data_IF_176849117708
#
_entry.id   IF_176849117708
#
_cell.length_a   1.000
_cell.length_b   1.000
_cell.length_c   1.000
_cell.angle_alpha   90.00
_cell.angle_beta   90.00
_cell.angle_gamma   90.00
#
_symmetry.space_group_name_H-M   'P 1'
#
loop_
_entity.id
_entity.type
_entity.pdbx_description
1 polymer ?
#
# COMPACT_ATOMS: atom_id res chain seq x y z
N UNK A 1 -19.64 -1.67 -12.15
CA UNK A 1 -19.94 0.20 -11.41
C UNK A 1 -21.15 0.63 -11.58
N UNK A 2 -22.09 0.49 -12.20
CA UNK A 2 -23.22 1.48 -12.34
C UNK A 2 -23.99 0.85 -11.46
N UNK A 3 -24.45 -0.59 -11.36
CA UNK A 3 -25.27 -1.43 -10.04
C UNK A 3 -24.35 -1.39 -8.55
N UNK A 4 -23.13 -1.63 -8.55
CA UNK A 4 -22.56 -1.16 -7.35
C UNK A 4 -22.80 0.07 -6.46
N UNK A 5 -22.96 1.07 -7.40
CA UNK A 5 -23.05 2.81 -6.77
C UNK A 5 -24.79 2.73 -6.22
N UNK A 6 -25.26 2.07 -6.52
CA UNK A 6 -26.62 1.80 -5.61
C UNK A 6 -26.71 1.07 -4.31
N UNK A 7 -25.66 0.17 -4.31
CA UNK A 7 -25.83 -0.52 -2.87
C UNK A 7 -24.36 0.20 -1.93
N UNK A 8 -23.48 0.53 -2.43
CA UNK A 8 -22.22 0.65 -1.58
C UNK A 8 -22.23 1.96 -1.24
N UNK A 9 -23.27 3.14 -1.04
CA UNK A 9 -23.01 4.71 -0.98
C UNK A 9 -21.91 4.95 -0.44
N UNK A 10 -20.85 5.11 -0.93
CA UNK A 10 -19.53 6.20 -0.90
C UNK A 10 -18.08 5.42 -0.66
N UNK A 11 -18.10 4.10 -0.59
CA UNK A 11 -16.88 3.62 -0.55
C UNK A 11 -16.93 2.31 -1.45
N UNK A 12 -17.32 2.41 -2.43
CA UNK A 12 -17.27 1.77 -3.67
C UNK A 12 -16.84 3.78 -4.14
N UNK A 13 -15.67 3.40 -5.29
CA UNK A 13 -15.04 4.71 -6.04
C UNK A 13 -14.56 4.09 -7.61
N UNK A 14 -15.11 4.54 -8.61
CA UNK A 14 -14.51 4.04 -9.86
C UNK A 14 -13.12 4.90 -9.75
N UNK A 15 -12.09 4.04 -10.25
CA UNK A 15 -10.50 5.19 -10.25
C UNK A 15 -10.35 5.10 -11.73
N UNK A 16 -9.17 5.93 -11.95
CA UNK A 16 -8.87 6.82 -13.22
C UNK A 16 -8.83 5.35 -14.52
N UNK A 17 -8.86 4.27 -14.76
CA UNK A 17 -9.11 3.20 -15.51
C UNK A 17 -10.33 2.49 -14.92
N UNK A 18 -11.37 2.27 -15.78
CA UNK A 18 -12.86 1.48 -16.04
C UNK A 18 -12.94 0.06 -15.22
N UNK A 19 -11.70 -0.24 -15.66
CA UNK A 19 -10.67 -1.75 -14.87
C UNK A 19 -10.77 -1.80 -13.24
N UNK A 20 -10.49 -0.75 -12.73
CA UNK A 20 -9.95 -0.46 -11.25
C UNK A 20 -10.90 0.60 -10.41
N UNK A 21 -11.08 -0.41 -9.31
CA UNK A 21 -12.53 -0.24 -8.92
C UNK A 21 -11.51 0.14 -6.77
N UNK A 22 -11.72 1.25 -6.25
CA UNK A 22 -11.14 1.53 -4.62
C UNK A 22 -12.17 0.97 -3.67
N UNK A 23 -12.13 0.39 -3.04
CA UNK A 23 -12.76 -0.16 -1.84
C UNK A 23 -12.25 0.66 -0.76
N UNK A 24 -13.41 1.55 0.26
CA UNK A 24 -12.78 2.12 1.32
C UNK A 24 -13.69 1.72 2.49
N UNK A 25 -12.73 1.33 3.66
CA UNK A 25 -13.57 1.49 4.64
C UNK A 25 -14.04 2.57 5.35
N UNK A 26 -14.83 2.98 5.95
CA UNK A 26 -14.71 4.08 6.92
C UNK A 26 -14.05 4.04 7.88
N UNK A 27 -13.84 5.02 8.91
CA UNK A 27 -13.15 4.98 9.78
C UNK A 27 -13.11 3.61 11.25
N UNK A 28 -12.37 3.08 11.16
CA UNK A 28 -12.55 1.64 12.16
C UNK A 28 -12.03 1.89 13.64
N UNK A 29 -12.26 1.50 14.61
CA UNK A 29 -12.26 2.36 16.05
C UNK A 29 -11.40 1.48 16.15
N UNK A 30 -10.86 -0.17 15.60
CA UNK A 30 -10.00 -1.41 16.10
C UNK A 30 -10.03 -2.04 14.41
N UNK A 31 -8.88 -2.82 14.81
CA UNK A 31 -8.53 -3.72 13.43
C UNK A 31 -9.73 -5.07 13.46
N UNK A 32 -10.71 -5.55 14.16
CA UNK A 32 -11.90 -5.99 14.28
C UNK A 32 -13.21 -5.48 13.35
N UNK A 33 -13.57 -4.29 13.60
CA UNK A 33 -14.48 -3.34 12.75
C UNK A 33 -13.76 -3.47 11.20
N UNK A 34 -11.89 -2.90 11.04
CA UNK A 34 -11.37 -3.20 9.74
C UNK A 34 -11.76 -4.34 9.21
N UNK A 35 -11.56 -5.73 9.75
CA UNK A 35 -11.52 -7.03 9.49
C UNK A 35 -13.23 -7.40 9.02
N UNK A 36 -14.27 -6.94 9.48
CA UNK A 36 -15.66 -6.59 9.06
C UNK A 36 -15.89 -6.13 7.87
N UNK A 37 -15.62 -5.10 7.92
CA UNK A 37 -15.49 -3.68 6.70
C UNK A 37 -15.05 -4.53 5.55
N UNK A 38 -13.84 -4.74 5.37
CA UNK A 38 -12.93 -4.90 3.83
C UNK A 38 -13.46 -6.81 3.53
N UNK A 39 -14.53 -7.40 4.63
CA UNK A 39 -14.67 -8.38 4.49
C UNK A 39 -16.26 -8.21 3.31
N UNK A 40 -16.90 -7.55 3.98
CA UNK A 40 -18.19 -6.78 4.02
C UNK A 40 -18.22 -6.16 2.30
N UNK A 41 -17.29 -5.55 2.26
CA UNK A 41 -16.98 -4.57 0.98
C UNK A 41 -16.55 -5.61 -0.11
N UNK A 42 -15.41 -6.24 0.13
CA UNK A 42 -15.18 -7.10 -1.20
C UNK A 42 -15.88 -8.21 -1.26
N UNK A 43 -16.50 -8.88 -0.41
CA UNK A 43 -18.32 -9.93 -0.87
C UNK A 43 -19.14 -8.99 -1.68
N UNK A 44 -19.59 -8.14 -1.05
CA UNK A 44 -20.66 -7.46 -2.03
C UNK A 44 -19.94 -6.86 -3.45
N UNK A 45 -18.76 -6.48 -3.90
CA UNK A 45 -18.15 -6.25 -4.45
C UNK A 45 -17.96 -7.24 -5.61
N UNK A 46 -17.55 -9.05 -4.35
CA UNK A 46 -17.78 -9.51 -5.61
C UNK A 46 -18.96 -10.42 -5.78
N UNK A 47 -20.19 -10.16 -5.35
CA UNK A 47 -21.11 -10.27 -6.02
C UNK A 47 -21.81 -9.90 -6.86
N UNK A 48 -21.46 -8.09 -6.54
CA UNK A 48 -22.27 -7.35 -8.04
C UNK A 48 -21.40 -7.49 -9.38
N UNK A 49 -19.99 -7.97 -8.97
CA UNK A 49 -19.62 -8.52 -10.74
C UNK A 49 -20.06 -9.53 -10.64
N UNK A 50 -20.32 -10.76 -10.00
CA UNK A 50 -21.05 -12.01 -10.57
C UNK A 50 -21.88 -11.55 -11.41
N UNK A 51 -22.85 -11.04 -11.16
CA UNK A 51 -24.29 -10.32 -11.82
C UNK A 51 -24.03 -10.09 -13.31
N UNK A 52 -22.60 -9.72 -14.00
CA UNK A 52 -22.35 -9.27 -15.44
C UNK A 52 -21.25 -10.52 -15.58
N UNK A 53 -21.31 -11.41 -14.90
CA UNK A 53 -20.20 -13.12 -15.64
C UNK A 53 -18.98 -12.00 -15.20
N UNK A 54 -18.51 -11.23 -14.04
CA UNK A 54 -17.11 -10.87 -13.74
C UNK A 54 -16.71 -11.60 -12.73
N UNK A 55 -15.65 -11.32 -12.31
CA UNK A 55 -14.87 -11.86 -11.20
C UNK A 55 -13.68 -10.50 -10.59
N UNK A 56 -13.55 -10.87 -9.39
CA UNK A 56 -12.97 -9.44 -8.95
C UNK A 56 -10.96 -10.25 -8.75
N UNK A 57 -10.23 -9.44 -8.90
CA UNK A 57 -8.92 -10.03 -8.35
C UNK A 57 -7.84 -8.51 -7.70
N UNK A 58 -7.45 -8.87 -6.61
CA UNK A 58 -6.33 -7.80 -6.11
C UNK A 58 -5.16 -8.45 -5.94
N UNK A 59 -4.29 -7.33 -6.72
CA UNK A 59 -2.64 -7.62 -6.94
C UNK A 59 -2.19 -6.08 -7.12
N UNK A 60 -0.21 -6.22 -7.17
CA UNK A 60 -0.10 -4.83 -7.85
C UNK A 60 -0.34 -4.61 -8.81
N UNK A 61 -0.41 -5.37 -9.86
CA UNK A 61 -0.27 -5.51 -11.38
C UNK A 61 -1.43 -6.44 -11.60
N UNK A 62 -1.68 -6.29 -12.56
CA UNK A 62 -2.31 -6.93 -13.17
C UNK A 62 -1.25 -8.25 -14.25
N UNK A 63 -1.29 -9.48 -13.87
CA UNK A 63 0.25 -10.40 -14.73
C UNK A 63 0.33 -9.90 -15.84
N UNK A 64 -0.88 -9.66 -16.95
CA UNK A 64 -0.65 -9.78 -18.38
C UNK A 64 -1.59 -8.70 -19.06
N UNK A 65 -2.12 -8.12 -18.74
CA UNK A 65 -3.63 -6.68 -18.86
C UNK A 65 -2.37 -5.69 -20.03
N UNK A 66 -2.61 -4.96 -21.02
CA UNK A 66 -1.60 -4.10 -21.67
C UNK A 66 -2.30 -2.60 -20.97
N UNK A 67 -1.83 -1.82 -21.05
CA UNK A 67 -2.14 -0.87 -20.61
C UNK A 67 -2.79 0.39 -21.71
N UNK A 68 -2.26 0.17 -22.65
CA UNK A 68 -2.82 0.97 -24.38
C UNK A 68 -4.50 0.52 -24.11
N UNK A 69 -4.83 -0.77 -23.75
CA UNK A 69 -6.01 -1.06 -23.95
C UNK A 69 -7.09 -0.69 -22.92
N UNK A 70 -6.75 -0.30 -21.82
CA UNK A 70 -7.48 -0.08 -20.72
C UNK A 70 -8.32 1.09 -21.35
N UNK A 71 -9.07 1.24 -21.21
CA UNK A 71 -10.16 2.51 -21.55
C UNK A 71 -10.28 3.54 -20.03
N UNK A 72 -10.34 4.59 -19.91
CA UNK A 72 -10.52 6.08 -18.66
C UNK A 72 -11.89 6.10 -18.82
N UNK A 73 -11.84 5.90 -17.45
CA UNK A 73 -13.27 6.30 -16.99
C UNK A 73 -13.53 7.85 -17.35
N UNK A 74 -14.56 8.23 -17.68
CA UNK A 74 -15.30 9.50 -18.26
C UNK A 74 -15.63 10.52 -16.94
N UNK A 75 -14.25 11.33 -16.71
CA UNK A 75 -14.32 12.35 -15.48
C UNK A 75 -13.31 13.82 -15.80
N UNK A 76 -14.10 14.26 -15.74
CA UNK A 76 -13.06 15.96 -15.70
C UNK A 76 -11.49 15.82 -15.09
N UNK A 77 -11.77 15.39 -14.13
CA UNK A 77 -10.69 15.22 -13.22
C UNK A 77 -9.39 14.07 -13.80
N UNK A 78 -9.30 13.07 -14.19
CA UNK A 78 -8.71 12.11 -14.78
C UNK A 78 -8.69 12.78 -16.36
N UNK A 79 -9.28 13.54 -17.00
CA UNK A 79 -9.13 14.09 -18.24
C UNK A 79 -7.61 14.68 -17.92
N UNK A 80 -8.03 16.05 -16.99
CA UNK A 80 -6.93 16.96 -16.59
C UNK A 80 -5.71 16.14 -16.22
N UNK A 81 -5.65 15.29 -15.76
CA UNK A 81 -4.37 14.15 -15.01
C UNK A 81 -3.77 13.68 -16.29
N UNK A 82 -4.56 13.36 -17.59
CA UNK A 82 -4.25 12.42 -18.52
C UNK A 82 -3.35 13.77 -19.22
N UNK A 83 -4.10 14.95 -19.44
CA UNK A 83 -3.80 15.97 -20.30
C UNK A 83 -2.06 16.44 -20.11
N UNK A 84 -1.99 16.78 -18.06
CA UNK A 84 -0.82 17.11 -17.41
C UNK A 84 0.37 16.04 -17.51
N UNK A 85 -0.33 14.76 -17.34
CA UNK A 85 1.03 13.81 -17.21
C UNK A 85 1.45 12.79 -18.90
N UNK A 86 0.40 13.11 -19.33
CA UNK A 86 0.66 12.44 -20.75
C UNK A 86 0.95 10.83 -20.55
N UNK A 87 1.76 10.18 -21.18
CA UNK A 87 2.11 8.95 -21.16
C UNK A 87 2.15 8.16 -20.10
N UNK A 88 2.73 8.91 -18.81
CA UNK A 88 2.94 8.29 -17.09
C UNK A 88 1.39 8.43 -16.85
N UNK A 89 0.58 8.93 -16.94
CA UNK A 89 -0.92 8.95 -16.34
C UNK A 89 -1.32 7.48 -17.77
N UNK A 90 -1.19 7.14 -18.70
CA UNK A 90 -2.18 6.04 -19.27
C UNK A 90 -1.59 4.81 -19.28
N UNK A 91 0.09 5.24 -18.43
CA UNK A 91 0.39 3.41 -18.05
C UNK A 91 0.17 3.15 -16.66
N UNK A 92 -0.44 3.77 -15.73
CA UNK A 92 -0.92 3.78 -14.43
C UNK A 92 -2.06 2.47 -14.03
N UNK A 93 -1.94 1.57 -14.73
CA UNK A 93 -2.68 0.35 -14.54
C UNK A 93 -2.14 -0.55 -13.52
N UNK A 94 -2.33 0.22 -12.56
CA UNK A 94 -1.36 -0.21 -11.02
C UNK A 94 -2.59 -0.19 -10.02
N UNK A 95 -2.57 -1.17 -8.21
CA UNK A 95 -3.22 -1.05 -7.71
C UNK A 95 -2.72 -1.15 -6.21
N UNK A 96 -2.91 -0.14 -5.11
CA UNK A 96 -2.00 -0.48 -4.25
C UNK A 96 -2.66 -0.38 -2.91
N UNK A 97 -2.20 -0.83 -1.87
CA UNK A 97 -2.94 -0.63 -0.52
C UNK A 97 -2.66 0.63 0.22
N UNK A 98 -3.77 1.33 0.71
CA UNK A 98 -3.18 2.40 1.27
C UNK A 98 -3.97 2.29 2.96
N UNK A 99 -3.64 2.74 3.74
CA UNK A 99 -3.41 2.39 5.62
C UNK A 99 -3.90 3.64 6.15
N UNK A 100 -4.55 4.51 6.57
CA UNK A 100 -4.90 5.43 6.98
C UNK A 100 -4.73 5.17 8.51
N UNK A 101 -3.46 5.91 9.57
CA UNK A 101 -3.75 5.80 10.65
C UNK A 101 -4.10 7.26 11.51
N UNK A 102 -5.16 7.49 12.12
CA UNK A 102 -5.25 8.65 13.22
C UNK A 102 -4.36 8.62 13.72
N UNK A 103 -4.07 10.62 13.72
CA UNK A 103 -2.99 11.03 15.07
C UNK A 103 -3.48 12.34 15.94
N UNK A 104 -3.60 12.54 17.52
CA UNK A 104 -4.21 13.56 17.56
C UNK A 104 -4.00 14.83 17.05
N UNK A 105 -3.04 14.84 16.45
CA UNK A 105 -2.41 16.42 15.84
C UNK A 105 -1.40 16.19 14.96
N UNK A 106 -1.55 17.70 14.19
CA UNK A 106 -1.05 17.74 12.91
C UNK A 106 0.75 17.77 12.76
N UNK A 107 1.25 18.34 14.39
CA UNK A 107 2.33 18.24 14.62
C UNK A 107 2.93 17.46 15.15
N UNK A 108 2.32 16.11 16.02
CA UNK A 108 2.58 15.33 15.91
C UNK A 108 2.71 13.78 14.34
N UNK A 109 1.64 14.73 14.02
CA UNK A 109 2.12 13.71 12.43
C UNK A 109 3.01 13.88 11.90
N UNK A 110 4.21 15.00 11.82
CA UNK A 110 4.72 15.18 10.63
C UNK A 110 6.28 14.55 11.47
N UNK A 111 6.57 14.81 12.27
CA UNK A 111 7.17 13.65 13.56
C UNK A 111 7.42 12.53 13.47
N UNK A 112 5.97 11.91 13.40
CA UNK A 112 5.62 10.35 13.27
C UNK A 112 5.98 10.13 11.92
N UNK A 113 5.30 10.56 10.66
CA UNK A 113 5.74 10.63 9.34
C UNK A 113 7.39 10.39 9.25
N UNK A 114 8.25 11.86 9.38
CA UNK A 114 9.91 11.52 9.87
C UNK A 114 10.26 10.42 10.00
N UNK A 115 10.09 9.64 10.62
CA UNK A 115 10.85 8.46 11.88
C UNK A 115 10.16 7.37 10.98
N UNK A 116 8.59 7.40 10.75
CA UNK A 116 7.52 5.91 9.90
C UNK A 116 8.32 5.52 8.66
N UNK A 117 9.17 7.09 8.01
CA UNK A 117 10.02 6.71 6.66
C UNK A 117 10.96 5.00 6.62
N UNK A 118 11.61 5.21 8.11
CA UNK A 118 12.67 3.83 8.20
C UNK A 118 11.82 2.78 7.38
N UNK A 119 10.58 2.36 8.33
CA UNK A 119 10.16 1.13 8.43
C UNK A 119 9.68 0.71 6.98
N UNK A 120 9.56 1.87 5.98
CA UNK A 120 8.74 1.48 4.82
C UNK A 120 9.03 0.29 3.48
N UNK A 121 10.38 0.44 3.82
CA UNK A 121 10.81 -0.88 3.08
C UNK A 121 10.81 -2.12 3.58
N UNK A 122 10.23 -2.16 4.55
CA UNK A 122 10.19 -3.55 5.95
C UNK A 122 8.48 -3.75 5.27
N UNK A 123 7.43 -3.35 5.65
CA UNK A 123 6.20 -2.95 4.91
C UNK A 123 5.97 -3.12 3.46
N UNK A 124 7.12 -2.99 2.96
CA UNK A 124 7.24 -2.93 1.44
C UNK A 124 7.52 -4.43 1.02
N UNK A 125 8.87 -4.85 1.72
CA UNK A 125 9.28 -6.67 1.70
C UNK A 125 8.21 -7.08 1.88
N UNK A 126 7.14 -6.86 2.73
CA UNK A 126 6.42 -7.96 3.41
C UNK A 126 4.83 -8.19 2.19
N UNK A 127 4.90 -6.76 1.86
CA UNK A 127 3.49 -6.53 0.84
C UNK A 127 3.89 -6.77 -0.50
N UNK A 128 4.87 -6.75 -0.72
CA UNK A 128 5.12 -7.30 -2.36
C UNK A 128 4.63 -8.42 -3.12
N UNK A 129 3.82 -8.07 -3.95
CA UNK A 129 2.32 -8.71 -4.70
C UNK A 129 2.41 -8.25 -6.48
N UNK A 130 3.46 -8.08 -6.84
CA UNK A 130 3.01 -7.75 -8.79
C UNK A 130 4.52 -8.29 -8.92
N UNK A 131 4.85 -9.27 -9.16
CA UNK A 131 6.20 -10.00 -9.99
C UNK A 131 5.71 -9.74 -11.66
N UNK A 132 4.69 -9.63 -12.34
CA UNK A 132 4.21 -9.82 -13.64
C UNK A 132 4.08 -8.44 -14.02
N UNK A 133 4.32 -8.19 -15.25
CA UNK A 133 3.72 -7.23 -16.53
C UNK A 133 4.17 -7.41 -17.49
N UNK A 134 2.36 -7.07 -18.29
CA UNK A 134 2.44 -7.28 -19.58
C UNK A 134 2.73 -8.98 -20.17
N UNK A 135 2.53 -9.54 -19.22
CA UNK A 135 2.87 -10.99 -19.86
C UNK A 135 3.87 -11.68 -19.64
N UNK A 136 5.33 -10.80 -18.78
CA UNK A 136 6.30 -11.37 -18.59
C UNK A 136 6.83 -10.86 -16.78
N UNK A 137 7.36 -11.80 -16.36
CA UNK A 137 8.14 -12.05 -15.30
C UNK A 137 9.25 -10.85 -15.25
N UNK A 138 9.02 -9.91 -14.56
CA UNK A 138 9.59 -8.58 -14.78
C UNK A 138 11.14 -8.89 -13.85
N UNK A 139 11.53 -9.73 -12.91
CA UNK A 139 12.45 -10.11 -12.34
C UNK A 139 12.34 -9.38 -10.65
N UNK A 140 11.16 -8.65 -10.60
CA UNK A 140 11.14 -7.98 -9.39
C UNK A 140 10.06 -8.73 -8.97
N UNK A 141 10.13 -8.07 -7.51
CA UNK A 141 8.40 -8.52 -6.46
C UNK A 141 7.46 -8.02 -6.60
N UNK A 142 7.93 -6.61 -6.64
CA UNK A 142 7.05 -5.39 -6.29
C UNK A 142 6.99 -4.29 -7.60
N UNK A 143 6.59 -4.84 -8.65
CA UNK A 143 6.81 -3.64 -10.37
C UNK A 143 5.65 -2.93 -10.02
N UNK A 144 4.89 -2.80 -9.38
CA UNK A 144 3.58 -1.19 -9.27
C UNK A 144 4.76 0.21 -9.18
N UNK A 145 5.32 0.05 -8.20
CA UNK A 145 6.22 0.86 -7.79
C UNK A 145 7.24 1.75 -8.99
N UNK A 146 7.56 0.73 -9.91
CA UNK A 146 8.41 1.26 -10.90
C UNK A 146 7.50 2.20 -11.96
N UNK A 147 6.53 1.74 -12.16
CA UNK A 147 5.48 2.42 -12.76
C UNK A 147 5.51 3.58 -11.84
N UNK A 148 5.12 3.17 -10.89
CA UNK A 148 4.72 4.85 -10.13
C UNK A 148 5.49 5.81 -9.74
N UNK A 149 7.27 5.40 -10.17
CA UNK A 149 8.04 6.13 -9.82
C UNK A 149 8.13 7.03 -10.62
N UNK A 150 7.39 6.94 -12.17
CA UNK A 150 7.35 7.80 -13.43
C UNK A 150 6.58 9.13 -13.20
N UNK A 151 5.59 9.20 -11.86
CA UNK A 151 4.95 10.36 -11.29
C UNK A 151 5.96 11.28 -10.97
N UNK A 152 6.02 12.76 -10.93
CA UNK A 152 6.00 13.54 -10.71
C UNK A 152 5.62 13.74 -9.22
N UNK A 153 6.85 13.93 -8.05
CA UNK A 153 6.34 13.99 -5.70
C UNK A 153 5.55 12.41 -5.96
N UNK A 154 6.40 11.56 -6.29
CA UNK A 154 6.70 10.14 -5.96
C UNK A 154 7.34 9.48 -5.22
N UNK A 155 7.53 8.48 -4.24
CA UNK A 155 8.32 7.28 -3.77
C UNK A 155 8.48 8.44 -2.56
N UNK A 156 9.72 8.05 -1.63
CA UNK A 156 9.97 7.93 -0.75
C UNK A 156 10.10 9.81 -0.54
N UNK A 157 9.23 10.71 0.68
CA UNK A 157 9.48 11.80 0.91
C UNK A 157 10.43 12.59 1.54
N UNK A 158 11.09 13.63 1.44
CA UNK A 158 11.74 14.05 2.53
C UNK A 158 11.49 14.55 3.91
N UNK A 159 12.01 14.81 4.54
CA UNK A 159 11.92 14.85 6.02
C UNK A 159 11.61 16.48 5.98
N UNK A 160 11.17 16.99 6.77
CA UNK A 160 10.30 18.37 7.21
C UNK A 160 10.49 18.54 8.87
N UNK A 161 11.17 19.54 9.11
CA UNK A 161 11.72 19.97 10.25
C UNK A 161 10.69 20.62 10.87
N UNK A 162 9.31 21.31 10.02
CA UNK A 162 7.74 21.33 11.18
C UNK A 162 6.89 21.39 10.68
N UNK A 163 5.77 21.27 10.84
CA UNK A 163 4.14 21.59 10.10
C UNK A 163 4.54 22.70 9.58
N UNK A 164 5.29 24.07 9.36
CA UNK A 164 5.34 24.57 8.96
C UNK A 164 5.75 24.65 7.65
N UNK A 165 7.15 24.24 7.82
CA UNK A 165 7.90 23.84 6.66
C UNK A 165 7.43 22.86 5.66
N UNK A 166 6.18 22.12 5.79
CA UNK A 166 5.38 21.56 5.42
C UNK A 166 4.78 21.72 4.60
N UNK A 167 3.85 22.73 5.02
CA UNK A 167 2.81 23.85 4.87
C UNK A 167 2.96 24.55 3.60
N UNK A 168 4.55 25.37 4.17
CA UNK A 168 5.17 26.25 3.23
C UNK A 168 5.16 25.51 1.62
N UNK A 169 5.80 24.52 1.61
CA UNK A 169 6.37 23.54 0.77
C UNK A 169 4.70 23.19 -0.20
N UNK A 170 3.89 22.75 0.52
CA UNK A 170 2.86 22.73 -0.44
C UNK A 170 1.88 23.68 -0.89
N UNK A 171 2.26 25.27 0.15
CA UNK A 171 1.37 26.30 -0.55
C UNK A 171 2.57 27.02 -1.42
N UNK A 172 3.82 26.81 -2.20
CA UNK A 172 4.55 27.17 -2.62
C UNK A 172 3.70 26.32 -3.84
N UNK A 173 3.80 24.99 -4.19
CA UNK A 173 3.33 24.11 -5.02
C UNK A 173 2.30 24.58 -5.81
N UNK A 174 1.07 25.17 -4.89
CA UNK A 174 -0.48 25.50 -5.25
C UNK A 174 -0.11 26.73 -5.68
N UNK A 175 0.38 28.03 -5.34
CA UNK A 175 0.59 29.67 -5.40
C UNK A 175 1.57 29.30 -7.02
N UNK A 176 2.25 28.30 -7.18
CA UNK A 176 2.96 28.27 -9.00
C UNK A 176 2.28 27.77 -9.99
N UNK A 177 1.14 27.05 -9.63
CA UNK A 177 0.10 26.26 -9.99
C UNK A 177 1.13 25.07 -10.41
N UNK A 178 2.02 24.43 -10.04
CA UNK A 178 2.19 23.11 -10.14
C UNK A 178 1.66 22.03 -9.60
N UNK A 179 0.50 22.14 -8.43
CA UNK A 179 -1.03 21.44 -8.02
C UNK A 179 -2.08 22.13 -8.04
N UNK A 180 -2.69 21.68 -8.55
CA UNK A 180 -4.82 22.06 -7.65
C UNK A 180 -4.88 22.04 -5.88
N UNK A 181 -4.08 20.97 -5.69
CA UNK A 181 -4.03 20.73 -4.01
C UNK A 181 -3.28 19.39 -3.87
N UNK A 182 -2.93 19.35 -2.24
CA UNK A 182 -2.08 18.33 -2.19
C UNK A 182 -2.27 17.16 -1.69
N UNK A 183 -3.28 16.96 -2.78
CA UNK A 183 -3.89 15.33 -3.46
C UNK A 183 -2.43 14.65 -4.62
N UNK A 184 -2.06 16.00 -5.10
CA UNK A 184 -1.25 15.36 -6.34
C UNK A 184 0.01 15.36 -5.59
N UNK A 185 0.60 14.81 -4.68
CA UNK A 185 1.69 14.46 -3.80
C UNK A 185 1.49 13.11 -3.30
N UNK A 186 2.09 12.38 -4.00
CA UNK A 186 2.43 10.74 -4.31
C UNK A 186 3.60 10.04 -3.60
N UNK A 187 3.69 10.43 -2.24
CA UNK A 187 4.47 10.13 -1.81
C UNK A 187 4.16 8.68 -1.15
N UNK A 188 5.18 7.78 -0.71
CA UNK A 188 5.10 6.58 -0.13
C UNK A 188 4.49 6.46 1.13
N UNK A 189 4.53 7.57 2.05
CA UNK A 189 3.63 8.01 3.41
C UNK A 189 3.37 9.47 3.24
N UNK A 190 2.99 10.12 3.82
CA UNK A 190 2.24 11.34 3.88
C UNK A 190 1.39 11.74 4.97
N UNK A 191 1.65 12.55 5.83
CA UNK A 191 0.39 13.43 6.23
C UNK A 191 -0.30 13.34 5.73
N UNK A 192 -1.93 13.18 6.02
CA UNK A 192 -3.19 13.36 5.35
C UNK A 192 -3.43 14.80 4.88
N UNK A 193 -3.46 15.34 3.43
CA UNK A 193 -3.57 16.98 3.65
C UNK A 193 -5.40 17.27 4.10
N UNK A 194 -6.00 16.40 4.25
CA UNK A 194 -7.42 16.85 4.90
C UNK A 194 -8.10 16.08 6.16
N UNK A 195 -7.06 15.15 6.29
CA UNK A 195 -7.51 14.27 7.94
C UNK A 195 -6.27 14.41 8.26
N UNK A 196 -6.52 13.97 10.11
CA UNK A 196 -5.45 14.19 10.93
C UNK A 196 -5.08 12.58 10.75
N UNK A 197 -4.37 11.88 9.86
CA UNK A 197 -3.81 10.58 9.48
C UNK A 197 -2.46 10.73 8.59
N UNK A 198 -2.03 9.95 9.46
CA UNK A 198 -0.59 9.11 8.89
C UNK A 198 -1.31 8.13 7.67
N UNK A 199 -1.03 8.70 6.03
CA UNK A 199 -1.52 7.71 5.09
C UNK A 199 0.01 7.02 5.06
N UNK A 200 0.24 5.55 4.77
CA UNK A 200 1.01 4.72 4.41
C UNK A 200 0.29 4.51 2.86
N UNK A 201 1.48 4.59 2.03
CA UNK A 201 1.16 3.73 0.37
C UNK A 201 1.99 3.30 -0.09
N UNK A 202 2.96 2.86 0.18
CA UNK A 202 3.98 2.05 -0.86
C UNK A 202 3.84 0.81 -1.11
N UNK A 203 2.82 0.09 -0.10
CA UNK A 203 2.11 -1.60 -0.18
C UNK A 203 1.60 -1.71 -2.18
N UNK A 204 1.88 -2.79 -2.00
CA UNK A 204 1.36 -3.42 -3.30
C UNK A 204 -0.29 -4.16 -3.04
N UNK A 205 -1.35 -3.50 -3.30
CA UNK A 205 -2.75 -4.56 -3.38
C UNK A 205 -2.79 -5.86 -2.86
N UNK A 206 -3.27 -6.36 -1.99
CA UNK A 206 -2.84 -8.12 -1.17
C UNK A 206 -4.13 -8.13 -1.61
N UNK A 207 -3.88 -9.36 -2.18
CA UNK A 207 -4.71 -10.86 -2.53
C UNK A 207 -5.53 -11.13 -1.35
N UNK A 208 -5.09 -11.17 -0.44
CA UNK A 208 -5.86 -12.04 1.10
C UNK A 208 -5.97 -11.00 1.80
N UNK A 209 -7.47 -11.22 2.54
CA UNK A 209 -7.94 -10.14 3.60
C UNK A 209 -7.00 -10.44 4.87
N UNK A 210 -6.63 -11.45 5.09
CA UNK A 210 -5.55 -11.14 6.38
C UNK A 210 -4.14 -10.80 6.12
N UNK A 211 -3.88 -10.90 4.69
CA UNK A 211 -2.64 -9.56 4.42
C UNK A 211 -2.90 -8.23 4.79
N UNK A 212 -4.13 -8.06 3.84
CA UNK A 212 -4.81 -6.55 4.71
C UNK A 212 -4.44 -6.11 5.30
N UNK A 213 -4.91 -6.94 6.96
CA UNK A 213 -5.31 -6.20 8.00
C UNK A 213 -4.22 -6.53 8.79
N UNK A 214 -2.97 -7.45 8.54
CA UNK A 214 -1.89 -7.50 9.08
C UNK A 214 -0.85 -6.53 8.77
N UNK A 215 -0.86 -5.80 7.79
CA UNK A 215 -0.17 -4.69 7.42
C UNK A 215 -0.47 -3.56 7.74
N UNK A 216 -2.06 -3.62 8.21
CA UNK A 216 -2.70 -2.55 8.88
C UNK A 216 -2.56 -2.35 10.21
N UNK A 217 -2.84 -3.58 11.15
CA UNK A 217 -2.46 -3.35 12.23
C UNK A 217 -0.90 -2.83 12.55
N UNK A 218 0.05 -3.84 11.71
CA UNK A 218 1.71 -3.58 11.93
C UNK A 218 1.86 -1.66 11.56
N UNK A 219 1.16 -1.57 10.75
CA UNK A 219 1.43 -0.04 10.66
C UNK A 219 0.79 0.93 11.65
N UNK A 220 -0.76 0.59 12.24
CA UNK A 220 -0.80 1.29 13.35
C UNK A 220 -0.56 1.05 14.45
N UNK A 221 0.71 -0.28 15.42
CA UNK A 221 1.56 -0.48 15.95
C UNK A 221 2.78 0.53 16.03
N UNK A 222 3.27 0.72 14.93
CA UNK A 222 4.44 1.59 14.48
C UNK A 222 3.57 2.97 14.55
N UNK A 223 2.78 3.56 14.23
CA UNK A 223 2.27 4.72 14.86
C UNK A 223 1.98 5.12 16.20
N UNK A 224 1.81 4.35 16.96
CA UNK A 224 1.54 4.14 18.60
C UNK A 224 2.90 3.91 18.88
N UNK A 225 3.56 3.42 18.63
CA UNK A 225 5.24 3.19 19.13
C UNK A 225 5.71 4.62 18.80
N UNK A 226 5.63 4.89 17.83
CA UNK A 226 6.41 6.00 17.95
C UNK A 226 5.62 7.26 18.65
N UNK A 227 4.25 7.49 18.54
CA UNK A 227 4.04 8.01 19.55
C UNK A 227 4.37 8.35 20.99
N UNK A 228 4.02 7.06 21.60
CA UNK A 228 4.75 7.06 23.17
C UNK A 228 5.89 7.06 23.19
N UNK A 229 7.02 7.16 21.84
CA UNK A 229 8.22 7.23 21.99
C UNK A 229 8.56 9.07 22.49
N UNK A 230 7.64 9.15 21.53
CA UNK A 230 7.97 11.12 21.41
C UNK A 230 7.04 11.50 22.84
N UNK A 231 5.96 11.17 23.42
CA UNK A 231 5.89 11.20 24.81
C UNK A 231 6.45 11.42 25.60
N UNK A 232 7.30 10.30 25.57
CA UNK A 232 8.51 10.17 26.75
C UNK A 232 9.93 10.67 26.20
N UNK A 233 9.74 12.23 25.29
CA UNK A 233 10.94 12.64 24.98
C UNK A 233 12.24 11.59 24.40
N UNK A 234 11.63 10.73 23.68
CA UNK A 234 12.34 10.09 22.84
C UNK A 234 12.10 9.67 21.64
N UNK A 235 12.73 9.61 20.71
CA UNK A 235 12.97 9.85 18.77
C UNK A 235 13.32 8.58 18.26
N UNK A 236 12.87 7.74 17.09
CA UNK A 236 13.63 6.78 16.52
C UNK A 236 14.25 7.92 15.51
N UNK A 237 15.25 7.23 14.95
CA UNK A 237 16.39 7.52 14.32
C UNK A 237 15.81 8.18 13.05
N UNK A 238 15.88 9.49 12.24
CA UNK A 238 15.79 9.22 11.36
C UNK A 238 17.18 9.60 10.29
N UNK A 239 16.72 9.00 8.99
CA UNK A 239 17.63 8.94 7.76
C UNK A 239 17.13 9.93 6.82
N UNK A 240 18.32 9.63 6.08
CA UNK A 240 18.34 10.30 4.39
C UNK A 240 17.31 10.07 3.35
N UNK A 241 16.85 10.32 2.91
CA UNK A 241 16.00 9.72 1.92
C UNK A 241 16.89 8.96 0.92
N UNK A 242 17.81 9.01 0.43
CA UNK A 242 19.05 8.66 -0.30
C UNK A 242 19.54 7.25 0.02
N UNK A 243 19.56 6.75 1.48
CA UNK A 243 20.22 5.97 1.79
C UNK A 243 18.49 5.07 2.38
N UNK A 244 17.25 5.57 2.47
CA UNK A 244 15.69 4.68 2.42
C UNK A 244 15.71 4.54 0.90
N UNK A 245 15.79 5.22 -0.27
CA UNK A 245 15.52 4.35 -0.98
C UNK A 245 16.36 3.33 -1.84
N UNK A 246 17.97 3.39 -0.91
CA UNK A 246 18.31 1.52 -1.31
C UNK A 246 18.06 0.82 -0.61
N UNK A 247 17.28 0.82 0.26
CA UNK A 247 16.15 -0.44 0.96
C UNK A 247 15.06 -0.81 0.56
N UNK A 248 14.64 0.54 -0.09
CA UNK A 248 13.03 0.46 -0.54
C UNK A 248 13.39 -0.29 -2.25
N UNK A 249 14.47 -0.05 -2.92
CA UNK A 249 14.57 -1.05 -3.81
C UNK A 249 14.91 -2.40 -3.68
N UNK A 250 15.71 -2.45 -2.88
CA UNK A 250 16.14 -3.78 -2.29
C UNK A 250 14.35 -4.94 -2.44
N UNK A 251 14.11 -4.01 -0.94
CA UNK A 251 12.50 -4.67 -0.68
C UNK A 251 11.68 -4.92 -2.07
N UNK A 252 11.47 -4.07 -3.06
CA UNK A 252 10.68 -4.46 -3.73
C UNK A 252 11.42 -5.49 -5.14
N UNK A 253 13.17 -5.60 -5.30
CA UNK A 253 13.44 -6.65 -6.06
C UNK A 253 13.78 -7.44 -5.09
N UNK A 254 13.23 -8.16 -4.20
CA UNK A 254 13.82 -9.26 -3.66
C UNK A 254 12.39 -9.36 -2.28
N UNK A 255 11.72 -8.49 -1.73
CA UNK A 255 11.02 -9.12 -1.18
C UNK A 255 11.43 -9.32 0.37
N UNK A 256 11.19 -10.46 0.80
CA UNK A 256 11.27 -11.03 2.24
C UNK A 256 12.74 -12.21 1.98
N UNK A 257 13.27 -12.21 1.06
CA UNK A 257 14.43 -13.03 0.81
C UNK A 257 15.52 -12.48 0.26
N UNK A 258 15.57 -11.12 0.42
CA UNK A 258 16.40 -10.32 0.13
C UNK A 258 17.20 -9.80 1.63
N UNK A 259 18.15 -8.90 1.67
CA UNK A 259 18.67 -8.37 2.97
C UNK A 259 18.64 -6.76 2.48
N UNK A 260 18.69 -6.00 3.40
CA UNK A 260 18.21 -4.76 3.71
C UNK A 260 19.72 -4.37 4.22
N UNK A 261 19.79 -2.96 4.66
CA UNK A 261 21.32 -2.55 5.00
C UNK A 261 20.71 -2.00 6.90
N UNK A 262 20.96 -2.70 7.41
CA UNK A 262 21.15 -1.87 8.93
C UNK A 262 22.15 -0.74 9.09
N UNK A 263 21.56 0.34 8.99
CA UNK A 263 22.74 1.96 8.72
C UNK A 263 23.10 2.55 10.18
N UNK A 264 22.54 1.68 11.35
CA UNK A 264 23.52 2.01 12.86
C UNK A 264 24.10 0.27 12.78
N UNK A 265 24.35 -0.43 12.09
CA UNK A 265 25.43 -1.55 12.26
C UNK A 265 26.29 -1.51 11.06
N UNK A 266 25.89 -0.58 10.20
CA UNK A 266 26.68 -0.38 8.18
C UNK A 266 27.10 -1.61 7.50
N UNK A 267 25.77 -2.90 7.84
CA UNK A 267 26.15 -4.28 7.39
C UNK A 267 24.62 -4.22 6.31
N UNK A 268 24.68 -5.04 5.41
CA UNK A 268 23.26 -5.87 5.08
C UNK A 268 23.03 -6.98 6.70
N UNK A 269 21.68 -6.59 6.54
CA UNK A 269 21.08 -7.93 7.29
C UNK A 269 19.40 -8.18 6.86
N UNK A 270 19.86 -9.92 6.89
CA UNK A 270 18.20 -10.52 6.35
C UNK A 270 17.14 -9.85 6.69
N UNK A 271 16.27 -9.92 5.77
CA UNK A 271 15.19 -8.87 5.71
C UNK A 271 14.46 -9.44 6.96
N UNK A 272 13.88 -10.88 7.11
CA UNK A 272 13.11 -11.68 8.22
C UNK A 272 13.83 -11.44 9.43
N UNK A 273 15.31 -11.23 9.58
CA UNK A 273 15.57 -11.06 10.88
C UNK A 273 15.28 -9.56 11.37
N UNK A 274 15.85 -8.70 10.47
CA UNK A 274 15.32 -6.98 10.67
C UNK A 274 13.60 -6.65 10.68
N UNK A 275 12.60 -7.74 10.48
CA UNK A 275 11.44 -7.84 10.60
C UNK A 275 11.10 -8.61 11.84
N UNK A 276 11.29 -9.76 12.38
CA UNK A 276 11.88 -9.85 14.14
C UNK A 276 12.10 -9.08 14.86
N UNK A 277 13.06 -8.65 14.94
CA UNK A 277 13.33 -6.98 15.16
C UNK A 277 12.45 -5.97 15.55
N UNK A 278 11.87 -5.92 13.76
CA UNK A 278 10.69 -4.74 13.89
C UNK A 278 9.00 -5.11 15.11
N UNK A 279 8.98 -6.59 14.93
CA UNK A 279 7.73 -7.19 15.83
C UNK A 279 8.03 -7.49 17.19
N UNK A 280 9.68 -7.68 17.55
CA UNK A 280 9.56 -7.11 19.04
C UNK A 280 9.71 -5.55 19.35
N UNK A 281 10.28 -4.87 18.34
CA UNK A 281 10.24 -3.44 19.09
C UNK A 281 8.88 -2.13 19.11
N UNK A 282 7.27 -3.40 18.40
CA UNK A 282 6.36 -2.68 18.64
C UNK A 282 5.38 -4.10 19.54
N UNK A 283 6.18 -5.03 20.10
CA UNK A 283 5.50 -6.05 21.07
C UNK A 283 4.05 -5.64 21.89
N UNK A 284 4.76 -4.14 22.93
CA UNK A 284 3.82 -3.64 23.87
C UNK A 284 2.51 -3.08 23.15
N UNK A 285 2.52 -2.35 22.02
CA UNK A 285 1.61 -1.85 21.42
C UNK A 285 0.81 -2.80 20.23
N UNK A 286 1.36 -3.96 19.99
CA UNK A 286 0.65 -5.29 19.79
C UNK A 286 -0.35 -5.68 20.69
N UNK A 287 0.18 -6.04 22.14
CA UNK A 287 -0.82 -6.16 23.47
C UNK A 287 -1.73 -5.19 23.65
N UNK A 288 -1.40 -3.89 23.83
CA UNK A 288 -2.33 -3.27 23.99
C UNK A 288 -3.86 -3.26 23.09
N UNK A 289 -3.00 -2.92 21.58
CA UNK A 289 -4.22 -2.87 20.76
C UNK A 289 -5.13 -4.61 20.46
N UNK A 290 -4.36 -5.33 20.98
CA UNK A 290 -5.42 -6.49 21.09
C UNK A 290 -4.98 -7.06 19.39
N UNK A 291 -3.62 -6.94 19.27
CA UNK A 291 -3.66 -6.84 17.58
C UNK A 291 -3.07 -8.09 17.39
N UNK A 292 -2.31 -9.25 17.98
CA UNK A 292 -1.92 -10.59 17.93
C UNK A 292 -2.08 -11.49 16.95
N UNK A 293 -3.38 -11.59 16.92
CA UNK A 293 -3.68 -12.62 15.56
C UNK A 293 -3.05 -12.09 14.00
N UNK A 294 -2.87 -10.57 14.01
CA UNK A 294 -2.43 -9.91 12.98
C UNK A 294 -0.99 -10.28 12.84
N UNK A 295 -0.45 -10.01 13.94
CA UNK A 295 1.23 -10.59 13.96
C UNK A 295 1.69 -11.43 13.81
N UNK A 296 0.98 -12.57 14.44
CA UNK A 296 0.98 -14.37 13.74
C UNK A 296 0.47 -14.43 12.59
N UNK A 297 -0.01 -13.28 11.78
CA UNK A 297 0.01 -13.40 10.16
C UNK A 297 1.13 -13.01 9.89
N UNK A 298 1.59 -11.51 10.01
CA UNK A 298 2.63 -11.08 9.74
C UNK A 298 4.07 -12.56 9.60
N UNK A 299 3.79 -13.06 10.88
CA UNK A 299 5.01 -14.50 11.09
C UNK A 299 4.82 -15.41 9.78
N UNK A 300 3.75 -15.43 9.64
CA UNK A 300 2.93 -16.35 8.59
C UNK A 300 3.13 -16.49 7.08
N UNK A 301 3.08 -14.84 6.78
CA UNK A 301 3.53 -14.42 5.51
C UNK A 301 4.98 -14.45 5.45
N UNK A 302 6.33 -14.14 7.28
CA UNK A 302 7.59 -14.33 6.56
C UNK A 302 7.88 -15.90 6.28
N UNK A 303 7.49 -16.73 7.11
CA UNK A 303 7.57 -18.29 6.74
C UNK A 303 7.19 -18.71 5.45
N UNK A 304 6.02 -18.41 5.03
CA UNK A 304 5.18 -19.03 3.67
C UNK A 304 5.62 -18.43 2.78
N UNK A 305 5.88 -16.78 2.46
CA UNK A 305 6.25 -15.78 1.39
C UNK A 305 5.19 -15.13 1.23
N UNK A 306 5.09 -14.30 0.42
CA UNK A 306 4.13 -13.01 -0.03
C UNK A 306 3.75 -13.58 -0.99
N UNK A 307 2.72 -12.27 -1.31
CA UNK A 307 1.83 -12.94 -2.82
C UNK A 307 2.46 -13.06 -3.74
N UNK A 308 3.69 -12.02 -4.07
CA UNK A 308 4.87 -12.30 -5.43
C UNK A 308 5.36 -13.60 -5.29
N UNK A 309 5.45 -14.16 -4.31
CA UNK A 309 6.36 -15.74 -4.39
C UNK A 309 5.20 -16.54 -4.60
N UNK A 310 3.65 -16.54 -4.36
CA UNK A 310 2.97 -17.69 -4.31
C UNK A 310 2.75 -17.17 -5.96
N UNK A 311 2.82 -16.33 -6.84
CA UNK A 311 2.09 -15.98 -7.92
C UNK A 311 3.49 -16.83 -8.56
N UNK A 312 4.28 -16.29 -7.97
CA UNK A 312 6.11 -17.02 -8.83
C UNK A 312 6.17 -18.31 -8.81
N UNK A 313 5.58 -19.12 -7.73
CA UNK A 313 5.49 -20.60 -7.82
C UNK A 313 4.34 -20.88 -8.41
N UNK A 314 3.59 -20.36 -8.71
CA UNK A 314 1.71 -20.80 -9.74
C UNK A 314 2.92 -20.80 -11.20
N UNK A 315 3.37 -19.81 -11.44
CA UNK A 315 4.08 -19.38 -12.44
C UNK A 315 5.14 -20.60 -12.93
N UNK A 316 6.31 -20.93 -11.67
CA UNK A 316 7.61 -21.97 -12.38
C UNK A 316 6.44 -23.19 -12.70
N UNK A 317 5.41 -23.64 -11.96
CA UNK A 317 4.70 -25.34 -11.91
C UNK A 317 3.99 -25.29 -13.14
N UNK A 318 3.56 -24.15 -14.10
CA UNK A 318 2.23 -24.09 -14.91
C UNK A 318 2.97 -23.25 -16.37
N UNK A 319 3.63 -22.75 -15.76
CA UNK A 319 4.41 -21.79 -17.12
C UNK A 319 3.46 -21.32 -17.87
N UNK A 320 2.23 -21.24 -17.46
CA UNK A 320 0.79 -20.10 -18.27
C UNK A 320 0.35 -19.16 -17.15
N UNK A 321 0.40 -17.88 -17.52
CA UNK A 321 0.03 -16.44 -17.02
C UNK A 321 -1.17 -16.42 -16.44
N UNK A 322 -2.04 -16.94 -16.87
CA UNK A 322 -3.91 -17.38 -16.80
C UNK A 322 -3.75 -18.08 -15.95
N UNK A 323 -2.97 -18.83 -15.52
CA UNK A 323 -3.45 -19.70 -13.89
C UNK A 323 -2.83 -19.12 -12.78
N UNK A 324 -1.41 -17.88 -13.50
CA UNK A 324 -1.44 -16.97 -12.31
C UNK A 324 -2.44 -16.10 -11.66
N UNK A 325 -3.48 -15.45 -13.11
CA UNK A 325 -4.65 -14.53 -12.80
C UNK A 325 -5.28 -15.09 -11.94
N UNK A 326 -5.88 -16.66 -12.47
CA UNK A 326 -6.81 -17.63 -11.86
C UNK A 326 -6.65 -17.87 -10.22
N UNK A 327 -5.31 -18.33 -9.74
CA UNK A 327 -5.01 -17.96 -8.51
C UNK A 327 -4.83 -16.95 -7.66
N UNK A 328 -4.51 -15.12 -8.32
CA UNK A 328 -5.24 -14.37 -7.70
C UNK A 328 -6.36 -14.04 -7.57
N UNK A 329 -7.09 -14.41 -8.27
CA UNK A 329 -8.90 -14.32 -8.16
C UNK A 329 -8.87 -15.85 -7.17
N UNK A 330 -8.39 -16.88 -7.26
CA UNK A 330 -8.67 -17.65 -6.20
C UNK A 330 -8.42 -17.36 -4.44
N UNK A 331 -7.48 -16.49 -4.13
CA UNK A 331 -6.96 -15.55 -3.25
C UNK A 331 -7.97 -14.69 -2.48
N UNK A 332 -8.52 -14.13 -3.52
CA UNK A 332 -9.19 -12.64 -3.84
C UNK A 332 -10.20 -13.28 -3.20
N UNK A 333 -10.85 -14.67 -3.39
CA UNK A 333 -12.14 -14.88 -2.73
C UNK A 333 -12.11 -15.51 -1.45
N UNK A 334 -10.77 -15.78 -1.04
CA UNK A 334 -10.80 -16.77 0.14
C UNK A 334 -11.68 -15.52 1.49
N UNK A 335 -12.29 -16.24 2.33
CA UNK A 335 -12.75 -15.75 3.41
C UNK A 335 -14.02 -14.61 2.57
N UNK A 336 -14.28 -14.47 1.78
CA UNK A 336 -15.61 -13.69 1.38
C UNK A 336 -16.93 -14.35 1.28
N UNK A 337 -17.97 -14.11 1.68
CA UNK A 337 -19.27 -14.50 1.69
C UNK A 337 -19.98 -13.63 0.38
N UNK A 338 -19.82 -14.19 -0.53
CA UNK A 338 -20.53 -13.10 -1.80
C UNK A 338 -22.21 -13.64 -2.22
N UNK A 339 -22.58 -14.40 -1.15
CA UNK A 339 -24.19 -14.53 -0.96
C UNK A 339 -24.87 -14.21 -0.11
N UNK A 340 -24.37 -12.97 0.70
CA UNK A 340 -25.41 -12.53 1.27
C UNK A 340 -26.39 -11.25 0.53
#
# INVERSE_FOLDING_TARGET
LAGGKENLEGNLKPEMHQSVVELRTEVCPDIHDARRQVVSLRSELAAVAARDGLKIASAGTHPFSRWHDQPITPNERYSTIVQDLQQVARTNVIFGLHVHVGIPDRHTGIDIMNQARYFLPHLYALSVNSPFWQGKNTGLKAYRQIIFESFPRSGMPETFESLGEYEDYIELLISTGCIDNAKKIWWDIRLHPFFDTIEFRICDAQSRVDDTLALAALMQAIVVKLQKMRDQNVSFRTYPRRLLDENRWRAGRYGLDGKLIDFGRRREADERALLTELLEFVAAEVDELGTHSELAHIERIMREGTGADRQLAVWERTQDIKAVVDHIVQETYEGLDPGR
#
